data_IF_408785253302
#
_entry.id   IF_408785253302
#
_cell.length_a   1.000
_cell.length_b   1.000
_cell.length_c   1.000
_cell.angle_alpha   90.00
_cell.angle_beta   90.00
_cell.angle_gamma   90.00
#
_symmetry.space_group_name_H-M   'P 1'
#
loop_
_entity.id
_entity.type
_entity.pdbx_description
1 polymer ?
#
# COMPACT_ATOMS: atom_id res chain seq x y z
N UNK A 1 37.88 -13.57 9.39
CA UNK A 1 36.80 -13.90 10.32
C UNK A 1 35.67 -14.58 9.51
N UNK A 2 34.57 -15.27 10.34
CA UNK A 2 34.38 -15.71 8.90
C UNK A 2 33.00 -15.59 9.13
N UNK A 3 32.74 -14.96 7.70
CA UNK A 3 31.38 -14.41 7.11
C UNK A 3 30.05 -15.00 7.69
N UNK A 4 29.59 -14.95 8.44
CA UNK A 4 27.44 -14.75 8.94
C UNK A 4 27.26 -15.25 7.73
N UNK A 5 26.84 -16.46 7.16
CA UNK A 5 25.62 -16.70 5.58
C UNK A 5 24.48 -16.32 6.86
N UNK A 6 23.70 -15.42 5.75
CA UNK A 6 22.24 -15.25 7.02
C UNK A 6 21.66 -16.63 6.41
N UNK A 7 21.00 -16.74 7.86
CA UNK A 7 20.18 -18.43 8.39
C UNK A 7 18.49 -18.08 7.72
N UNK A 8 18.54 -19.03 6.44
CA UNK A 8 17.39 -19.08 5.92
C UNK A 8 16.82 -20.22 6.70
N UNK A 9 15.81 -19.31 7.62
CA UNK A 9 14.81 -19.70 7.82
C UNK A 9 13.43 -18.97 7.00
N UNK A 10 12.40 -19.81 7.09
CA UNK A 10 11.34 -19.91 6.39
C UNK A 10 11.05 -18.27 6.43
N UNK A 11 11.02 -17.36 5.02
CA UNK A 11 11.22 -16.00 5.23
C UNK A 11 8.99 -15.66 4.98
N UNK A 12 9.04 -14.93 5.85
CA UNK A 12 8.14 -14.22 6.69
C UNK A 12 7.88 -13.04 6.34
N UNK A 13 6.87 -12.54 4.98
CA UNK A 13 6.69 -11.48 4.85
C UNK A 13 5.15 -10.59 5.54
N UNK A 14 5.45 -9.49 6.23
CA UNK A 14 4.59 -9.19 7.16
C UNK A 14 5.13 -7.10 6.61
N UNK A 15 4.06 -6.93 6.98
CA UNK A 15 3.47 -5.15 6.41
C UNK A 15 2.95 -4.58 7.50
N UNK A 16 3.68 -3.20 8.18
CA UNK A 16 3.17 -2.38 9.19
C UNK A 16 2.95 -1.07 8.69
N UNK A 17 1.21 -1.05 8.95
CA UNK A 17 1.02 0.19 8.70
C UNK A 17 1.05 0.95 9.46
N UNK A 18 1.70 2.46 9.56
CA UNK A 18 2.21 3.12 10.53
C UNK A 18 1.48 4.36 10.78
N UNK A 19 1.14 5.06 9.21
CA UNK A 19 0.97 6.37 9.55
C UNK A 19 0.31 6.89 8.00
N UNK A 20 -1.09 7.75 8.44
CA UNK A 20 -1.44 8.40 6.51
C UNK A 20 -0.57 9.82 6.61
N UNK A 21 -0.33 9.92 5.57
CA UNK A 21 1.16 10.68 5.28
C UNK A 21 0.67 11.99 4.49
N UNK A 22 -0.10 11.68 3.62
CA UNK A 22 -1.38 13.30 2.74
C UNK A 22 -2.42 13.17 3.07
N UNK A 23 -3.02 12.04 3.12
CA UNK A 23 -4.94 12.24 3.17
C UNK A 23 -5.57 11.90 4.25
N UNK A 24 -6.39 12.57 5.18
CA UNK A 24 -6.88 11.79 6.21
C UNK A 24 -7.93 10.98 5.61
N UNK A 25 -8.59 10.27 6.32
CA UNK A 25 -10.11 10.22 5.89
C UNK A 25 -11.07 10.98 5.78
N UNK A 26 -12.01 10.37 5.12
CA UNK A 26 -13.16 11.67 4.94
C UNK A 26 -12.66 12.73 4.05
N UNK A 27 -11.29 13.04 3.47
CA UNK A 27 -10.93 14.31 2.80
C UNK A 27 -11.91 14.50 1.34
N UNK A 28 -12.46 15.99 1.53
CA UNK A 28 -13.15 16.00 0.63
C UNK A 28 -11.83 16.04 -1.00
N UNK A 29 -12.87 16.19 -2.28
CA UNK A 29 -12.56 16.19 -3.57
C UNK A 29 -13.62 16.73 -4.63
N UNK A 30 -12.62 17.59 -5.20
CA UNK A 30 -13.87 18.14 -6.61
C UNK A 30 -13.62 16.71 -7.42
N UNK A 31 -14.75 16.73 -8.34
CA UNK A 31 -15.60 15.58 -9.34
C UNK A 31 -13.84 15.65 -10.54
N UNK A 32 -13.38 13.97 -10.85
CA UNK A 32 -12.14 14.22 -11.71
C UNK A 32 -10.61 14.60 -10.72
N UNK A 33 -10.69 14.83 -9.42
CA UNK A 33 -9.02 15.77 -8.94
C UNK A 33 -8.42 14.69 -8.75
N UNK A 34 -6.75 14.96 -9.09
CA UNK A 34 -5.87 13.72 -8.75
C UNK A 34 -5.16 13.52 -6.82
N UNK A 35 -5.65 12.65 -6.59
CA UNK A 35 -5.17 12.44 -5.49
C UNK A 35 -3.97 11.89 -4.70
N UNK A 36 -3.26 12.32 -4.20
CA UNK A 36 -1.51 11.78 -3.91
C UNK A 36 -1.66 11.20 -2.68
N UNK A 37 -2.30 9.94 -2.54
CA UNK A 37 -2.09 9.52 -1.05
C UNK A 37 -0.70 8.35 -0.56
N UNK A 38 -0.40 9.10 0.50
CA UNK A 38 0.94 8.30 0.79
C UNK A 38 0.63 7.55 1.94
N UNK A 39 0.88 6.39 2.25
CA UNK A 39 1.06 5.90 3.70
C UNK A 39 2.23 5.62 3.88
N UNK A 40 2.69 5.63 5.31
CA UNK A 40 4.28 4.90 6.00
C UNK A 40 4.27 3.60 6.54
N UNK A 41 4.70 2.71 6.28
CA UNK A 41 4.56 1.70 6.27
C UNK A 41 5.99 0.93 7.24
N UNK A 42 5.99 -0.15 7.37
CA UNK A 42 7.55 -0.71 7.61
C UNK A 42 7.18 -2.21 7.42
N UNK A 43 8.34 -2.78 6.92
CA UNK A 43 8.90 -3.91 6.64
C UNK A 43 9.02 -4.93 7.88
N UNK A 44 8.33 -5.26 8.63
CA UNK A 44 8.09 -6.10 9.78
C UNK A 44 8.51 -7.58 9.74
N UNK A 45 8.87 -8.16 8.64
CA UNK A 45 9.05 -9.43 8.14
C UNK A 45 10.44 -9.82 8.50
N UNK A 46 10.70 -10.87 8.01
CA UNK A 46 12.16 -11.48 8.00
C UNK A 46 12.77 -11.39 6.71
N UNK A 47 12.43 -10.94 5.96
CA UNK A 47 12.38 -10.83 4.48
C UNK A 47 12.75 -8.88 3.67
N UNK A 48 13.52 -9.34 3.13
CA UNK A 48 13.68 -7.85 2.34
C UNK A 48 12.53 -8.26 1.34
N UNK A 49 11.65 -7.31 1.02
CA UNK A 49 10.85 -6.89 -0.35
C UNK A 49 11.65 -6.73 -1.54
N UNK A 50 11.26 -7.42 -2.95
CA UNK A 50 11.89 -6.64 -3.87
C UNK A 50 10.68 -6.41 -5.11
N UNK A 51 11.78 -6.07 -6.37
CA UNK A 51 10.18 -5.85 -7.73
C UNK A 51 9.42 -6.42 -7.88
N UNK A 52 9.32 -7.69 -7.52
CA UNK A 52 8.51 -9.01 -7.54
C UNK A 52 7.60 -8.59 -6.73
N UNK A 53 7.16 -8.02 -5.39
CA UNK A 53 6.55 -8.03 -4.89
C UNK A 53 5.58 -6.87 -5.21
N UNK A 54 4.26 -7.17 -4.55
CA UNK A 54 2.63 -5.93 -5.24
C UNK A 54 2.19 -5.40 -4.20
N UNK A 55 1.49 -4.64 -4.48
CA UNK A 55 0.24 -3.75 -3.70
C UNK A 55 -0.83 -4.10 -4.32
N UNK A 56 -1.90 -5.40 -4.15
CA UNK A 56 -3.41 -5.25 -4.33
C UNK A 56 -4.36 -4.83 -3.61
N UNK A 57 -5.14 -4.62 -4.32
CA UNK A 57 -6.44 -3.61 -4.53
C UNK A 57 -7.25 -4.80 -3.78
N UNK A 58 -7.87 -5.09 -2.46
CA UNK A 58 -8.88 -5.90 -2.56
C UNK A 58 -10.58 -5.77 -2.05
N UNK A 59 -10.78 -4.44 -2.05
CA UNK A 59 -11.82 -4.01 -2.44
C UNK A 59 -12.09 -2.56 -2.38
N UNK A 60 -13.16 -2.39 -2.46
CA UNK A 60 -14.47 -0.74 -2.68
C UNK A 60 -14.16 -0.27 -3.83
N UNK A 61 -13.15 0.80 -4.36
CA UNK A 61 -13.09 1.11 -5.25
C UNK A 61 -11.86 1.51 -6.21
N UNK A 62 -11.35 1.11 -7.52
CA UNK A 62 -10.01 1.20 -7.55
C UNK A 62 -9.50 2.92 -7.90
N UNK A 63 -10.87 3.87 -8.03
CA UNK A 63 -10.46 5.46 -7.88
C UNK A 63 -9.65 5.86 -9.29
N UNK A 64 -9.75 4.97 -10.08
CA UNK A 64 -9.21 5.34 -11.61
C UNK A 64 -7.31 4.80 -11.60
N UNK A 65 -6.91 3.56 -10.95
CA UNK A 65 -5.82 3.21 -10.78
C UNK A 65 -6.19 1.71 -11.39
N UNK A 66 -5.07 0.32 -11.53
CA UNK A 66 -4.58 -0.53 -11.84
C UNK A 66 -4.95 -1.33 -10.27
N UNK A 67 -5.54 -2.59 -10.35
CA UNK A 67 -6.03 -3.43 -9.08
C UNK A 67 -4.79 -3.63 -8.45
N UNK A 68 -3.31 -3.73 -9.44
CA UNK A 68 -1.82 -4.12 -8.76
C UNK A 68 -1.38 -2.64 -8.93
N UNK A 69 -0.31 -2.39 -7.92
CA UNK A 69 0.49 -1.81 -7.96
C UNK A 69 2.34 -2.36 -7.43
N UNK A 70 3.36 -1.97 -8.21
CA UNK A 70 4.52 -2.05 -7.64
C UNK A 70 4.20 -1.73 -5.84
N UNK A 71 5.01 -3.10 -5.16
CA UNK A 71 5.62 -2.97 -3.57
C UNK A 71 7.00 -1.91 -3.56
N UNK A 72 7.02 -1.28 -3.28
CA UNK A 72 8.38 -0.52 -3.42
C UNK A 72 9.93 -1.39 -2.41
N UNK A 73 10.86 -1.57 -2.62
CA UNK A 73 11.78 -2.56 -2.16
C UNK A 73 11.91 -1.66 -0.86
N UNK A 74 12.08 -2.53 0.35
CA UNK A 74 12.43 -2.53 1.46
C UNK A 74 12.97 -4.02 2.49
N UNK A 75 14.48 -3.82 2.65
CA UNK A 75 14.67 -4.31 4.07
C UNK A 75 13.97 -4.62 4.58
N UNK A 76 14.25 -5.97 5.29
CA UNK A 76 13.62 -6.06 6.88
C UNK A 76 14.06 -5.15 7.90
N UNK A 77 13.28 -4.88 8.40
CA UNK A 77 12.92 -3.45 9.85
C UNK A 77 13.15 -2.05 9.11
N UNK A 78 12.80 -2.05 7.21
CA UNK A 78 13.04 -0.52 6.83
C UNK A 78 11.91 0.03 7.23
N UNK A 79 11.51 1.16 7.37
CA UNK A 79 10.27 2.08 6.99
C UNK A 79 10.51 2.59 5.48
N UNK A 80 9.04 2.42 4.74
CA UNK A 80 9.07 2.79 3.49
C UNK A 80 7.60 3.92 3.24
N UNK A 81 7.06 4.36 2.36
CA UNK A 81 6.29 5.23 2.07
C UNK A 81 5.93 4.98 0.57
N UNK A 82 4.56 4.08 0.96
CA UNK A 82 4.11 3.60 -0.03
C UNK A 82 3.22 5.02 -0.98
N UNK A 83 2.99 5.00 -2.10
CA UNK A 83 2.35 6.51 -3.11
C UNK A 83 1.66 5.71 -3.69
N UNK A 84 0.13 5.98 -4.66
CA UNK A 84 -0.99 5.92 -5.01
C UNK A 84 -1.26 7.08 -6.01
N UNK A 85 -1.47 7.69 -6.61
CA UNK A 85 -2.15 8.60 -7.41
C UNK A 85 -3.78 8.73 -7.76
N UNK A 86 -4.56 8.59 -6.80
CA UNK A 86 -5.86 8.31 -7.00
C UNK A 86 -6.61 9.54 -8.41
N UNK A 87 -7.77 8.74 -8.82
CA UNK A 87 -8.57 9.83 -9.34
C UNK A 87 -9.92 9.78 -8.72
N UNK A 88 -10.49 10.97 -8.38
CA UNK A 88 -11.93 11.35 -7.62
C UNK A 88 -12.31 10.64 -8.54
N UNK A 89 -14.09 9.92 -8.84
CA UNK A 89 -14.76 9.65 -9.41
C UNK A 89 -15.47 11.05 -10.11
N UNK A 90 -16.44 10.90 -10.54
CA UNK A 90 -17.21 11.81 -11.46
C UNK A 90 -18.21 11.94 -10.32
N UNK A 91 -18.73 11.26 -9.72
CA UNK A 91 -20.39 11.56 -9.58
C UNK A 91 -19.92 11.59 -7.72
N UNK A 92 -21.05 12.63 -7.38
CA UNK A 92 -20.63 12.49 -5.52
C UNK A 92 -20.83 11.39 -4.79
N UNK A 93 -20.12 11.03 -3.50
CA UNK A 93 -20.60 10.35 -2.60
C UNK A 93 -19.01 9.87 -1.66
N UNK A 94 -19.43 9.11 -1.06
CA UNK A 94 -18.02 8.76 -0.19
C UNK A 94 -17.60 7.21 -1.04
N UNK A 95 -16.21 7.44 -0.91
CA UNK A 95 -15.44 6.05 -1.54
C UNK A 95 -14.33 5.53 -1.02
N UNK A 96 -14.17 4.25 -0.66
CA UNK A 96 -13.19 3.67 0.01
C UNK A 96 -12.54 2.81 -1.11
N UNK A 97 -11.21 2.66 -1.19
CA UNK A 97 -10.31 1.58 -1.59
C UNK A 97 -9.02 1.32 -0.78
N UNK A 98 -9.38 -0.43 -0.86
CA UNK A 98 -8.57 -0.83 0.37
C UNK A 98 -7.76 -1.62 -0.58
N UNK A 99 -6.17 -2.15 0.01
CA UNK A 99 -5.35 -2.29 -0.10
C UNK A 99 -4.70 -3.42 0.21
N UNK A 100 -3.91 -4.21 0.21
CA UNK A 100 -2.79 -5.19 0.65
C UNK A 100 -1.78 -5.57 0.05
N UNK A 101 -0.64 -6.37 0.57
CA UNK A 101 0.84 -6.38 -0.08
C UNK A 101 0.52 -8.08 -0.47
N UNK A 102 0.99 -8.41 -1.44
CA UNK A 102 1.27 -9.24 -1.69
C UNK A 102 2.29 -9.89 -2.32
N UNK A 103 3.10 -11.70 -1.88
CA UNK A 103 4.34 -11.79 -2.45
C UNK A 103 4.10 -12.34 -3.63
N UNK A 104 5.12 -12.80 -4.43
CA UNK A 104 5.45 -13.12 -5.92
C UNK A 104 4.42 -14.22 -5.81
N UNK A 105 4.42 -15.01 -5.08
CA UNK A 105 3.31 -16.13 -5.63
C UNK A 105 1.89 -16.13 -5.64
N UNK A 106 1.82 -14.64 -4.84
CA UNK A 106 0.17 -13.94 -5.09
C UNK A 106 -0.49 -14.06 -3.71
N UNK A 107 0.23 -14.34 -2.74
CA UNK A 107 -0.49 -14.75 -1.69
C UNK A 107 -0.64 -12.97 -0.70
N UNK A 108 -1.36 -12.60 -0.18
CA UNK A 108 -1.37 -11.17 0.84
C UNK A 108 -1.01 -11.78 1.92
N UNK A 109 -0.38 -10.46 2.56
CA UNK A 109 0.26 -10.62 4.27
C UNK A 109 -0.05 -8.82 4.43
N UNK A 110 0.30 -9.27 5.56
CA UNK A 110 0.46 -7.52 6.75
C UNK A 110 -0.90 -6.80 6.53
N UNK A 111 -0.75 -5.76 7.49
CA UNK A 111 -1.98 -4.85 7.26
C UNK A 111 -2.34 -4.50 6.09
N UNK A 112 -3.89 -3.98 6.09
CA UNK A 112 -4.26 -3.21 5.00
C UNK A 112 -4.14 -2.16 5.23
N UNK A 113 -3.60 -1.11 3.73
CA UNK A 113 -3.56 0.21 3.84
C UNK A 113 -4.78 0.90 2.77
N UNK A 114 -5.38 1.95 3.25
CA UNK A 114 -6.76 2.25 2.60
C UNK A 114 -6.77 3.74 2.49
N UNK A 115 -7.79 4.16 1.63
CA UNK A 115 -7.88 5.48 1.50
C UNK A 115 -9.58 5.73 1.68
N UNK A 116 -10.26 6.84 2.62
CA UNK A 116 -11.40 6.99 2.00
C UNK A 116 -11.93 8.51 1.75
N UNK A 117 -12.34 9.06 1.16
CA UNK A 117 -12.23 9.99 0.36
C UNK A 117 -14.14 10.42 0.28
N UNK A 118 -14.46 12.01 0.03
CA UNK A 118 -16.01 12.65 -0.35
C UNK A 118 -15.79 13.07 -1.40
N UNK A 119 -16.76 12.84 -2.22
CA UNK A 119 -16.47 13.78 -3.41
C UNK A 119 -18.29 14.29 -3.70
N UNK A 120 -17.71 15.84 -3.53
CA UNK A 120 -19.08 17.00 -3.57
C UNK A 120 -18.74 17.64 -4.96
N UNK A 121 -20.07 18.22 -5.50
CA UNK A 121 -20.36 19.02 -6.55
C UNK A 121 -19.84 20.21 -6.72
#
# INVERSE_FOLDING_TARGET
MPTATPTTGPCANDLTFLDDLTIEDGATFSPGAPIDKQWLVQNDGTCDWDETYKLKWIGGYTLGVSEEQPLFPARAGAQVTLRIVFTAPAEPGTYTSTWQAADPDGNLFGDTVFIEIVVNQ
#
